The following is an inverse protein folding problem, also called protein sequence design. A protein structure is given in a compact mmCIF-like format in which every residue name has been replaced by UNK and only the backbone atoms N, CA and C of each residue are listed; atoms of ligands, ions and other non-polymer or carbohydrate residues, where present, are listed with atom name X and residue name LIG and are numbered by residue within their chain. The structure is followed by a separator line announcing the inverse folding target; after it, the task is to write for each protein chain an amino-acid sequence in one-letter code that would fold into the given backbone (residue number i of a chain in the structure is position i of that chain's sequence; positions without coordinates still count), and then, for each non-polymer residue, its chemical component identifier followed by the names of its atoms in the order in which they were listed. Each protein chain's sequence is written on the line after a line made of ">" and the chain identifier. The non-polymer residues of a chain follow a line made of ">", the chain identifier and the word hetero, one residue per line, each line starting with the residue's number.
data_IF_352478274810
#
_entry.id   IF_352478274810
#
_cell.length_a   1.000
_cell.length_b   1.000
_cell.length_c   1.000
_cell.angle_alpha   90.00
_cell.angle_beta   90.00
_cell.angle_gamma   90.00
#
_symmetry.space_group_name_H-M   'P 1'
#
loop_
_entity.id
_entity.type
_entity.pdbx_description
1 polymer ?
#
# COMPACT_ATOMS: atom_id res chain seq x y z
N UNK A 1 18.67 46.08 -19.24
CA UNK A 1 19.22 44.51 -19.23
C UNK A 1 18.60 44.19 -17.91
N UNK A 2 17.51 42.96 -18.63
CA UNK A 2 16.58 43.03 -17.07
C UNK A 2 16.94 41.91 -16.84
N UNK A 3 17.69 41.59 -15.26
CA UNK A 3 17.75 40.85 -14.49
C UNK A 3 16.51 39.41 -14.45
N UNK A 4 16.38 38.41 -15.26
CA UNK A 4 15.57 37.38 -15.19
C UNK A 4 16.13 36.94 -13.48
N UNK A 5 15.53 37.10 -12.71
CA UNK A 5 15.46 35.94 -11.48
C UNK A 5 14.82 34.71 -11.72
N UNK A 6 15.84 33.95 -11.95
CA UNK A 6 15.29 32.17 -11.87
C UNK A 6 15.24 32.26 -10.48
N UNK A 7 14.04 31.85 -10.02
CA UNK A 7 13.37 31.52 -8.95
C UNK A 7 12.98 29.96 -9.27
N UNK A 8 14.36 28.82 -8.59
CA UNK A 8 14.36 27.81 -8.30
C UNK A 8 13.56 27.83 -7.33
N UNK A 9 12.13 27.33 -7.19
CA UNK A 9 12.28 26.36 -6.40
C UNK A 9 11.91 25.80 -6.04
N UNK A 10 12.73 25.37 -5.08
CA UNK A 10 13.13 24.11 -4.87
C UNK A 10 12.12 23.71 -4.05
N UNK A 11 11.13 23.11 -4.39
CA UNK A 11 9.76 22.54 -3.57
C UNK A 11 10.49 21.44 -2.68
N UNK A 12 10.53 21.81 -1.76
CA UNK A 12 11.03 20.55 -0.79
C UNK A 12 10.13 19.80 -0.25
N UNK A 13 9.62 18.76 -1.00
CA UNK A 13 8.73 17.69 -0.50
C UNK A 13 9.35 17.27 0.79
N UNK A 14 8.22 17.13 1.69
CA UNK A 14 8.31 16.57 3.12
C UNK A 14 8.36 15.28 3.17
N UNK A 15 9.57 14.98 3.42
CA UNK A 15 10.02 13.22 3.64
C UNK A 15 9.87 12.49 5.34
N UNK A 16 9.09 11.99 5.50
CA UNK A 16 8.91 11.45 6.83
C UNK A 16 9.14 9.86 6.72
N UNK A 17 10.02 9.63 7.84
CA UNK A 17 10.57 7.77 8.29
C UNK A 17 9.32 7.58 9.27
N UNK A 18 9.08 6.53 9.79
CA UNK A 18 8.31 5.65 10.02
C UNK A 18 8.54 4.45 10.54
N UNK A 19 7.51 4.00 11.51
CA UNK A 19 7.61 2.61 12.18
C UNK A 19 6.58 2.11 11.96
N UNK A 20 6.24 0.79 11.15
CA UNK A 20 4.95 0.16 11.31
C UNK A 20 4.66 -1.01 11.44
N UNK A 21 3.82 -1.81 12.13
CA UNK A 21 3.69 -3.07 12.45
C UNK A 21 3.70 -3.79 11.10
N UNK A 22 4.11 -5.32 10.80
CA UNK A 22 4.71 -5.82 9.56
C UNK A 22 3.59 -7.15 9.85
N UNK A 23 3.24 -7.48 9.08
CA UNK A 23 2.61 -9.39 9.23
C UNK A 23 3.36 -9.84 8.20
N UNK A 24 4.08 -10.92 8.27
CA UNK A 24 5.15 -11.67 7.63
C UNK A 24 4.83 -11.87 6.17
N UNK A 25 3.32 -12.29 6.44
CA UNK A 25 2.90 -13.08 5.15
C UNK A 25 2.24 -11.66 4.07
N UNK A 26 2.45 -11.98 3.01
CA UNK A 26 1.99 -11.16 1.53
C UNK A 26 1.23 -12.52 0.29
N UNK A 27 0.17 -12.72 0.60
CA UNK A 27 -0.30 -13.75 -0.69
C UNK A 27 -0.22 -13.48 -2.46
N UNK A 28 0.37 -11.66 -2.77
CA UNK A 28 0.68 -11.63 -4.39
C UNK A 28 1.52 -12.58 -4.50
N UNK A 29 1.25 -13.15 -5.98
CA UNK A 29 3.09 -13.74 -6.24
C UNK A 29 2.61 -13.57 -7.87
N UNK A 30 3.93 -13.53 -8.28
CA UNK A 30 3.56 -13.74 -9.83
C UNK A 30 4.98 -15.06 -10.46
N UNK A 31 3.59 -15.45 -11.09
CA UNK A 31 5.05 -16.47 -11.69
C UNK A 31 4.77 -15.91 -13.33
N UNK A 32 6.30 -16.39 -13.45
CA UNK A 32 6.58 -16.55 -14.72
C UNK A 32 7.28 -17.77 -15.18
N UNK A 33 7.40 -18.55 -16.56
CA UNK A 33 8.40 -19.80 -16.55
C UNK A 33 8.60 -20.49 -15.50
N UNK A 34 7.44 -20.88 -14.40
CA UNK A 34 8.26 -21.64 -13.38
C UNK A 34 8.70 -20.91 -12.05
N UNK A 35 9.14 -19.40 -12.43
CA UNK A 35 9.98 -18.97 -11.30
C UNK A 35 8.40 -18.17 -10.36
N UNK A 36 8.97 -18.44 -9.23
CA UNK A 36 7.50 -17.40 -8.46
C UNK A 36 8.55 -16.36 -7.75
N UNK A 37 7.50 -14.92 -8.06
CA UNK A 37 7.95 -13.86 -7.02
C UNK A 37 7.01 -13.46 -6.17
N UNK A 38 7.44 -12.64 -5.24
CA UNK A 38 6.81 -12.00 -4.23
C UNK A 38 6.32 -10.39 -5.08
N UNK A 39 5.06 -10.26 -5.08
CA UNK A 39 5.05 -9.21 -5.59
C UNK A 39 4.83 -8.13 -4.07
N UNK A 40 5.99 -7.08 -4.39
CA UNK A 40 6.22 -6.14 -2.89
C UNK A 40 5.49 -4.79 -2.96
N UNK A 41 5.33 -4.28 -4.39
CA UNK A 41 4.21 -3.31 -4.87
C UNK A 41 3.29 -3.53 -6.40
N UNK A 42 2.57 -3.35 -5.89
CA UNK A 42 1.53 -2.84 -7.63
C UNK A 42 0.70 -1.98 -7.59
N UNK A 43 0.68 -1.54 -8.69
CA UNK A 43 -0.12 -0.38 -9.60
C UNK A 43 -1.03 -0.44 -10.75
N UNK A 44 -1.45 0.64 -11.31
CA UNK A 44 -2.17 0.18 -12.49
C UNK A 44 -1.47 0.28 -13.78
N UNK A 45 0.37 0.69 -13.30
CA UNK A 45 1.39 1.05 -14.78
C UNK A 45 2.15 -0.14 -14.22
N UNK A 46 2.28 -0.89 -13.47
CA UNK A 46 3.78 -1.41 -13.11
C UNK A 46 3.70 -2.21 -11.82
N UNK A 47 4.66 -2.76 -11.41
CA UNK A 47 5.04 -3.70 -10.03
C UNK A 47 6.11 -3.97 -9.87
N UNK A 48 6.73 -4.10 -8.28
CA UNK A 48 8.03 -4.71 -8.16
C UNK A 48 7.92 -6.10 -7.24
N UNK A 49 8.95 -6.72 -7.85
CA UNK A 49 8.91 -7.92 -7.89
C UNK A 49 9.92 -8.61 -6.65
N UNK A 50 10.19 -9.60 -6.35
CA UNK A 50 11.32 -9.94 -5.44
C UNK A 50 11.52 -11.49 -5.59
N UNK A 51 12.13 -12.00 -5.88
CA UNK A 51 12.31 -13.52 -5.61
C UNK A 51 13.04 -13.72 -4.13
N UNK A 52 12.47 -14.85 -3.79
CA UNK A 52 13.20 -14.82 -2.34
C UNK A 52 14.25 -15.98 -2.20
N UNK A 53 14.36 -16.81 -3.40
CA UNK A 53 15.49 -17.46 -3.31
C UNK A 53 16.48 -17.55 -4.50
N UNK A 54 17.82 -16.96 -4.21
CA UNK A 54 18.57 -17.02 -5.47
C UNK A 54 18.66 -15.33 -6.20
N UNK A 55 19.04 -15.65 -7.15
CA UNK A 55 18.53 -13.77 -7.86
C UNK A 55 18.31 -14.42 -9.54
N UNK A 56 17.57 -13.50 -10.42
CA UNK A 56 16.93 -13.85 -11.27
C UNK A 56 17.94 -12.95 -12.25
N UNK A 57 17.67 -13.73 -13.47
CA UNK A 57 18.65 -13.34 -15.05
C UNK A 57 17.89 -12.08 -15.77
N UNK A 58 16.48 -11.19 -15.76
CA UNK A 58 16.43 -10.27 -16.19
C UNK A 58 16.95 -9.21 -16.13
N UNK A 59 17.39 -8.80 -17.59
CA UNK A 59 17.79 -7.34 -17.44
C UNK A 59 16.78 -6.03 -17.49
N UNK A 60 17.15 -5.13 -17.71
CA UNK A 60 16.24 -3.93 -18.40
C UNK A 60 15.89 -3.91 -19.85
N UNK A 61 14.99 -4.04 -19.98
CA UNK A 61 13.66 -4.02 -21.17
C UNK A 61 14.05 -5.33 -21.62
N UNK A 62 14.16 -6.07 -21.05
CA UNK A 62 13.32 -7.82 -21.08
C UNK A 62 11.88 -7.24 -21.17
N UNK A 63 11.00 -7.91 -22.27
CA UNK A 63 9.32 -8.65 -21.84
C UNK A 63 9.81 -9.65 -20.79
N UNK A 64 8.83 -9.50 -20.01
CA UNK A 64 8.36 -10.63 -18.88
C UNK A 64 6.65 -10.48 -19.10
N UNK A 65 6.47 -11.85 -19.52
CA UNK A 65 4.70 -12.09 -19.31
C UNK A 65 4.28 -13.65 -18.70
N UNK A 66 3.32 -13.63 -17.67
CA UNK A 66 3.24 -14.54 -16.65
C UNK A 66 1.98 -14.32 -15.89
N UNK A 67 1.34 -14.46 -14.71
CA UNK A 67 0.31 -14.51 -14.37
C UNK A 67 0.67 -13.98 -12.79
N UNK A 68 -0.17 -13.41 -12.27
CA UNK A 68 -0.32 -12.79 -10.86
C UNK A 68 -2.01 -13.45 -10.21
N UNK A 69 -1.17 -14.22 -9.04
CA UNK A 69 -2.07 -14.98 -8.30
C UNK A 69 -2.60 -14.35 -7.07
N UNK A 70 -3.94 -13.66 -6.46
CA UNK A 70 -4.89 -13.60 -5.75
C UNK A 70 -5.81 -14.24 -5.07
N UNK A 71 -5.57 -14.49 -3.96
CA UNK A 71 -6.81 -15.53 -3.35
C UNK A 71 -7.35 -16.44 -4.13
N UNK A 72 -6.85 -17.00 -5.14
CA UNK A 72 -7.76 -18.21 -6.20
C UNK A 72 -7.86 -17.39 -7.45
N UNK A 73 -7.92 -15.75 -7.55
CA UNK A 73 -8.07 -15.13 -8.89
C UNK A 73 -6.22 -14.95 -9.58
N UNK A 74 -6.46 -15.17 -10.73
CA UNK A 74 -5.31 -14.63 -11.93
C UNK A 74 -5.31 -14.17 -12.63
N UNK A 75 -4.63 -13.03 -13.03
CA UNK A 75 -4.66 -12.42 -13.90
C UNK A 75 -3.36 -12.44 -14.57
N UNK A 76 -3.58 -12.68 -16.15
CA UNK A 76 -2.22 -12.62 -17.02
C UNK A 76 -1.32 -11.05 -17.40
N UNK A 77 -0.46 -11.07 -17.15
CA UNK A 77 0.10 -9.59 -17.33
C UNK A 77 1.41 -10.06 -18.14
N UNK A 78 1.64 -8.65 -19.07
CA UNK A 78 3.10 -8.57 -20.06
C UNK A 78 3.63 -7.14 -19.27
N UNK A 79 4.55 -7.59 -19.56
CA UNK A 79 5.27 -5.89 -19.19
C UNK A 79 6.77 -5.72 -19.51
N UNK A 80 7.54 -5.09 -19.34
CA UNK A 80 8.59 -4.66 -19.65
C UNK A 80 9.78 -4.04 -18.26
N UNK A 81 10.91 -5.14 -18.33
CA UNK A 81 11.79 -4.29 -16.77
C UNK A 81 12.29 -3.44 -17.53
N UNK A 82 11.92 -2.07 -15.91
CA UNK A 82 12.31 -1.15 -15.97
C UNK A 82 13.78 -1.00 -15.14
N UNK A 83 13.76 -1.51 -14.59
CA UNK A 83 15.12 -1.88 -13.34
C UNK A 83 15.20 -2.82 -12.75
N UNK A 84 16.51 -3.67 -12.38
CA UNK A 84 16.70 -4.98 -12.34
C UNK A 84 17.93 -4.90 -11.12
N UNK A 85 17.53 -5.26 -10.45
CA UNK A 85 18.61 -4.97 -9.12
C UNK A 85 18.96 -6.40 -7.79
N UNK A 86 19.29 -7.13 -7.84
CA UNK A 86 19.71 -8.12 -6.96
C UNK A 86 18.69 -9.36 -7.14
N UNK A 87 18.05 -9.48 -5.93
CA UNK A 87 16.65 -10.05 -6.11
C UNK A 87 15.50 -9.66 -7.01
N UNK A 88 15.70 -8.27 -6.76
CA UNK A 88 14.26 -7.19 -7.18
C UNK A 88 14.30 -6.78 -8.77
N UNK A 89 13.21 -6.61 -8.77
CA UNK A 89 13.10 -5.74 -10.45
C UNK A 89 11.99 -5.01 -10.11
N UNK A 90 11.92 -3.87 -10.97
CA UNK A 90 10.48 -3.19 -11.14
C UNK A 90 10.07 -3.34 -12.75
N UNK A 91 8.52 -3.75 -12.82
CA UNK A 91 7.91 -4.00 -14.17
C UNK A 91 7.36 -3.02 -14.51
N UNK A 92 7.31 -2.67 -16.20
CA UNK A 92 5.60 -1.24 -16.28
C UNK A 92 5.45 -2.56 -16.89
N UNK A 93 4.22 -2.28 -17.07
CA UNK A 93 3.21 -3.19 -17.61
C UNK A 93 2.40 -2.97 -19.42
N UNK A 94 2.62 -3.73 -19.45
CA UNK A 94 1.97 -3.13 -21.36
C UNK A 94 1.04 -4.23 -21.67
N UNK A 95 -0.33 -3.36 -21.42
CA UNK A 95 -1.62 -3.86 -21.55
C UNK A 95 -2.36 -2.89 -23.05
N UNK A 96 -2.72 -3.56 -23.18
CA UNK A 96 -4.26 -2.62 -24.25
C UNK A 96 -5.33 -2.20 -23.41
N UNK A 97 -6.14 -2.14 -24.24
CA UNK A 97 -7.55 -1.02 -23.52
C UNK A 97 -8.36 -2.97 -22.45
N UNK A 98 -8.01 -3.65 -22.97
CA UNK A 98 -8.51 -4.90 -22.33
C UNK A 98 -8.17 -5.45 -21.04
N UNK A 99 -6.79 -5.43 -21.26
CA UNK A 99 -5.71 -6.31 -20.37
C UNK A 99 -5.87 -4.66 -18.90
N UNK A 100 -6.13 -3.42 -19.20
CA UNK A 100 -6.03 -2.04 -18.16
C UNK A 100 -7.32 -2.46 -17.51
N UNK A 101 -8.36 -2.98 -18.31
CA UNK A 101 -10.05 -3.16 -17.27
C UNK A 101 -9.74 -4.71 -16.55
N UNK A 102 -9.31 -5.43 -16.79
CA UNK A 102 -8.71 -6.57 -16.14
C UNK A 102 -7.77 -6.44 -15.05
N UNK A 103 -6.88 -5.44 -15.06
CA UNK A 103 -6.04 -4.91 -13.70
C UNK A 103 -6.88 -4.03 -13.31
N UNK A 104 -7.88 -3.19 -13.55
CA UNK A 104 -8.62 -2.21 -12.93
C UNK A 104 -9.32 -3.22 -11.78
N UNK A 105 -10.05 -4.34 -12.35
CA UNK A 105 -11.34 -5.02 -12.30
C UNK A 105 -10.56 -6.15 -11.09
N UNK A 106 -9.71 -6.95 -11.14
CA UNK A 106 -8.70 -7.73 -10.40
C UNK A 106 -8.39 -6.68 -8.73
N UNK A 107 -7.93 -5.52 -9.11
CA UNK A 107 -7.37 -4.55 -7.91
C UNK A 107 -8.81 -4.22 -7.59
N UNK A 108 -9.91 -4.21 -7.96
CA UNK A 108 -11.36 -3.46 -7.33
C UNK A 108 -11.11 -3.33 -5.80
N UNK A 109 -12.36 -2.68 -5.56
CA UNK A 109 -13.17 -2.77 -3.99
C UNK A 109 -13.46 -3.81 -3.46
N UNK A 110 -13.60 -4.19 -4.17
CA UNK A 110 -14.99 -5.80 -3.89
C UNK A 110 -13.81 -6.51 -4.04
N UNK A 111 -12.67 -6.95 -4.81
CA UNK A 111 -11.83 -8.02 -4.49
C UNK A 111 -10.70 -7.52 -3.56
N UNK A 112 -10.74 -6.30 -3.01
CA UNK A 112 -9.45 -5.38 -1.85
C UNK A 112 -10.58 -6.16 -0.86
N UNK A 113 -11.88 -6.18 -0.50
CA UNK A 113 -12.91 -6.27 0.99
C UNK A 113 -12.98 -7.46 0.97
N UNK A 114 -13.68 -8.34 0.38
CA UNK A 114 -13.16 -9.63 0.22
C UNK A 114 -12.23 -10.58 0.55
N UNK A 115 -10.80 -9.87 0.29
CA UNK A 115 -9.65 -10.51 1.14
C UNK A 115 -8.76 -9.63 2.19
N UNK A 116 -9.86 -8.57 2.96
CA UNK A 116 -9.39 -8.15 4.73
C UNK A 116 -9.58 -9.21 5.31
N UNK A 117 -8.34 -8.93 6.20
CA UNK A 117 -8.07 -9.46 7.52
C UNK A 117 -8.20 -8.79 8.73
N UNK A 118 -8.66 -9.10 9.76
CA UNK A 118 -8.61 -8.44 11.13
C UNK A 118 -7.83 -8.99 12.05
N UNK A 119 -6.44 -8.30 11.62
CA UNK A 119 -5.09 -9.17 12.53
C UNK A 119 -5.20 -8.41 13.89
N UNK A 120 -5.75 -7.76 14.19
CA UNK A 120 -6.10 -7.42 16.28
C UNK A 120 -7.07 -8.73 16.22
N UNK A 121 -7.57 -9.28 15.54
CA UNK A 121 -8.71 -10.45 16.27
C UNK A 121 -7.99 -11.93 15.99
N UNK A 122 -7.59 -11.89 14.97
CA UNK A 122 -6.80 -12.96 14.34
C UNK A 122 -5.69 -13.63 16.00
N UNK A 123 -5.76 -14.62 16.33
CA UNK A 123 -4.83 -15.06 17.08
C UNK A 123 -3.55 -15.60 16.12
N UNK A 124 -2.82 -14.60 15.92
CA UNK A 124 -1.60 -15.08 15.16
C UNK A 124 -0.36 -15.04 16.15
N UNK A 125 -0.25 -14.85 17.56
CA UNK A 125 0.72 -14.59 18.08
C UNK A 125 1.68 -13.14 17.95
N UNK A 126 0.47 -12.08 17.19
CA UNK A 126 1.28 -10.69 16.76
C UNK A 126 0.86 -10.10 18.10
N UNK A 127 2.30 -9.25 18.44
CA UNK A 127 2.23 -8.37 19.19
C UNK A 127 1.67 -6.88 18.25
N UNK A 128 0.77 -6.43 19.17
CA UNK A 128 0.26 -4.89 18.88
C UNK A 128 1.05 -3.82 19.50
N UNK A 129 1.54 -2.79 18.56
CA UNK A 129 2.24 -2.16 19.12
C UNK A 129 1.09 -1.30 20.16
N UNK A 130 1.54 -0.32 20.97
CA UNK A 130 0.92 0.54 22.15
C UNK A 130 0.11 1.35 21.71
N UNK A 131 -1.53 0.88 21.89
CA UNK A 131 -2.25 2.18 21.91
C UNK A 131 -2.94 1.21 20.21
N UNK A 132 -2.13 0.51 19.73
CA UNK A 132 -2.94 0.20 18.27
C UNK A 132 -4.22 -1.00 18.42
N UNK A 133 -5.49 -0.39 18.34
CA UNK A 133 -6.44 -1.07 18.72
C UNK A 133 -7.19 -1.82 17.26
N UNK A 134 -7.09 -1.50 15.99
CA UNK A 134 -7.23 -1.93 14.60
C UNK A 134 -6.30 -1.80 14.03
N UNK A 135 -6.43 -3.37 13.43
CA UNK A 135 -5.24 -3.44 12.06
C UNK A 135 -5.97 -4.48 11.60
N UNK A 136 -6.53 -4.04 10.24
CA UNK A 136 -6.99 -5.09 8.90
C UNK A 136 -5.62 -4.54 7.80
N UNK A 137 -5.71 -5.88 7.36
CA UNK A 137 -4.69 -6.33 6.11
C UNK A 137 -5.68 -6.70 5.22
N UNK A 138 -5.56 -6.03 4.06
CA UNK A 138 -5.82 -7.36 2.77
C UNK A 138 -4.06 -7.59 2.15
N UNK A 139 -3.99 -8.80 1.29
CA UNK A 139 -3.07 -8.54 0.68
C UNK A 139 -2.30 -7.18 0.19
N UNK A 140 -0.95 -7.29 -0.10
CA UNK A 140 -0.04 -5.78 -0.65
C UNK A 140 -0.68 -4.71 -1.07
N UNK A 141 -2.42 -4.68 -1.77
CA UNK A 141 -3.45 -3.57 -1.81
C UNK A 141 -3.44 -2.68 -1.07
N UNK A 142 -3.88 -3.27 0.15
CA UNK A 142 -4.45 -2.22 1.58
C UNK A 142 -4.24 -2.78 2.85
N UNK A 143 -4.17 -1.85 3.65
CA UNK A 143 -4.02 -1.95 5.15
C UNK A 143 -4.67 -0.59 5.69
N UNK A 144 -5.25 -0.58 7.32
CA UNK A 144 -5.88 -0.14 7.64
C UNK A 144 -5.55 -0.12 9.54
N UNK A 145 -4.90 1.00 9.79
CA UNK A 145 -4.58 1.02 11.36
C UNK A 145 -5.20 2.29 12.25
N UNK A 146 -5.72 1.97 13.39
CA UNK A 146 -6.43 2.71 14.16
C UNK A 146 -5.95 2.59 15.66
N UNK A 147 -5.48 3.52 15.92
CA UNK A 147 -4.41 3.98 17.45
C UNK A 147 -5.71 4.78 18.63
N UNK A 148 -5.97 4.61 19.45
CA UNK A 148 -6.70 5.15 20.88
C UNK A 148 -5.52 5.92 21.56
N UNK A 149 -6.38 6.74 22.24
CA UNK A 149 -5.61 7.36 23.33
C UNK A 149 -5.78 6.09 24.47
N UNK A 150 -4.80 6.93 25.63
CA UNK A 150 -5.28 5.71 26.36
C UNK A 150 -6.31 5.66 27.54
N UNK A 151 -7.27 7.16 27.29
CA UNK A 151 -8.57 7.13 27.41
C UNK A 151 -9.73 6.05 26.93
N UNK A 152 -9.18 5.68 25.77
CA UNK A 152 -10.27 4.73 24.72
C UNK A 152 -10.43 5.67 23.78
N UNK A 153 -10.24 6.95 23.71
CA UNK A 153 -10.54 7.98 22.54
C UNK A 153 -9.50 7.46 21.35
N UNK A 154 -10.42 7.86 19.86
CA UNK A 154 -9.50 7.57 18.87
C UNK A 154 -8.77 8.89 18.42
N UNK A 155 -7.35 8.47 18.61
CA UNK A 155 -5.90 9.13 17.98
C UNK A 155 -5.53 9.41 16.84
N UNK A 156 -5.71 8.49 16.37
CA UNK A 156 -5.39 8.32 14.93
C UNK A 156 -5.87 7.16 14.14
N UNK A 157 -5.76 7.75 12.78
CA UNK A 157 -5.62 6.38 11.70
C UNK A 157 -4.83 6.79 10.41
N UNK A 158 -4.71 5.44 9.94
CA UNK A 158 -3.64 5.21 9.00
C UNK A 158 -4.48 4.29 7.73
N UNK A 159 -4.23 4.83 6.46
CA UNK A 159 -4.89 3.62 5.56
C UNK A 159 -3.67 3.69 4.35
N UNK A 160 -3.54 2.57 4.33
CA UNK A 160 -2.87 2.69 2.97
C UNK A 160 -3.09 1.58 2.02
N UNK A 161 -3.44 2.27 0.57
CA UNK A 161 -4.15 1.33 -0.50
C UNK A 161 -2.63 1.71 -1.73
N UNK A 162 -2.31 0.63 -2.39
CA UNK A 162 -1.07 0.70 -2.97
C UNK A 162 0.09 0.63 -2.30
N UNK A 163 0.77 2.18 -3.07
CA UNK A 163 1.54 2.90 -2.77
C UNK A 163 1.34 4.42 -1.96
N UNK A 164 -0.05 4.43 -1.58
CA UNK A 164 -0.51 5.79 -1.29
C UNK A 164 -1.12 5.43 0.06
N UNK A 165 -1.33 6.86 0.86
CA UNK A 165 -1.96 6.25 2.16
C UNK A 165 -2.61 8.13 2.33
N UNK A 166 -3.42 7.55 3.38
CA UNK A 166 -4.10 8.81 3.83
C UNK A 166 -4.06 8.52 5.58
N UNK A 167 -3.72 9.96 6.27
CA UNK A 167 -4.25 9.71 7.93
C UNK A 167 -4.66 10.79 8.14
N UNK A 168 -5.32 10.53 9.34
CA UNK A 168 -5.34 11.32 10.65
C UNK A 168 -5.15 11.43 11.72
N UNK A 169 -4.73 12.42 12.30
CA UNK A 169 -4.12 12.38 14.00
C UNK A 169 -4.41 13.55 14.67
N UNK A 170 -5.38 13.17 15.66
CA UNK A 170 -5.42 13.90 16.64
C UNK A 170 -4.47 15.69 16.83
N UNK A 171 -4.64 16.91 17.11
CA UNK A 171 -4.18 17.62 16.66
C UNK A 171 -3.03 18.10 15.77
N UNK A 172 -3.12 17.16 14.49
CA UNK A 172 -2.93 17.39 13.09
C UNK A 172 -3.32 17.66 12.21
N UNK A 173 -4.52 16.78 12.06
CA UNK A 173 -5.44 16.94 11.06
C UNK A 173 -5.06 15.83 9.61
N UNK A 174 -5.77 15.85 8.46
CA UNK A 174 -5.72 15.30 7.47
C UNK A 174 -4.08 15.15 7.00
N UNK A 175 -3.80 14.27 6.58
CA UNK A 175 -2.42 14.07 5.46
C UNK A 175 -2.91 12.89 3.82
N UNK A 176 -2.17 13.46 2.86
CA UNK A 176 -2.07 12.62 1.45
C UNK A 176 -0.68 12.34 1.69
N UNK A 177 -0.13 11.45 0.76
CA UNK A 177 0.55 11.00 0.36
C UNK A 177 0.78 9.84 -0.34
N UNK A 178 2.84 9.47 -0.23
CA UNK A 178 2.88 8.22 -1.27
C UNK A 178 4.14 7.53 -0.53
N UNK A 179 4.09 6.13 -0.28
CA UNK A 179 4.98 5.52 0.55
C UNK A 179 6.49 5.21 -0.67
N UNK A 180 7.51 5.79 -0.34
CA UNK A 180 8.71 5.92 -1.19
C UNK A 180 9.33 4.52 -1.48
N UNK A 181 9.42 3.65 -0.25
CA UNK A 181 10.44 2.24 -0.13
C UNK A 181 10.29 2.20 1.11
N UNK A 182 10.03 0.85 1.65
CA UNK A 182 9.77 -0.26 2.15
C UNK A 182 11.58 -0.78 2.58
N UNK A 183 12.41 -0.29 3.88
CA UNK A 183 13.73 -0.21 3.89
C UNK A 183 13.10 -1.54 5.22
N UNK A 184 13.26 -3.22 4.20
CA UNK A 184 13.16 -4.54 4.20
C UNK A 184 14.82 -4.58 4.43
N UNK A 185 15.31 -4.17 5.76
CA UNK A 185 16.27 -5.02 6.16
C UNK A 185 16.45 -6.49 6.10
N UNK A 186 17.12 -7.50 5.83
CA UNK A 186 17.17 -8.86 6.12
C UNK A 186 17.13 -9.83 7.09
N UNK A 187 16.33 -8.94 7.73
CA UNK A 187 15.87 -9.26 9.19
C UNK A 187 14.86 -9.82 9.14
N UNK A 188 13.66 -10.78 8.72
CA UNK A 188 12.39 -11.64 9.00
C UNK A 188 11.69 -11.44 10.08
N UNK A 189 12.75 -11.18 11.74
CA UNK A 189 12.28 -11.76 12.51
C UNK A 189 11.97 -10.66 13.14
N UNK A 190 11.70 -9.07 12.73
CA UNK A 190 11.42 -7.63 12.81
C UNK A 190 10.17 -7.72 12.71
N UNK A 191 9.38 -7.32 13.66
CA UNK A 191 7.49 -6.93 14.01
C UNK A 191 7.33 -5.77 13.63
N UNK A 192 8.13 -5.07 12.50
CA UNK A 192 7.78 -4.05 12.34
C UNK A 192 9.15 -3.56 11.47
N UNK A 193 8.17 -2.41 10.32
CA UNK A 193 8.70 -2.00 9.14
C UNK A 193 9.41 -0.68 9.59
N UNK A 194 10.57 -0.55 8.66
CA UNK A 194 10.98 1.00 8.52
C UNK A 194 10.56 1.41 6.85
N UNK A 195 9.44 2.51 6.90
CA UNK A 195 9.09 2.99 6.13
C UNK A 195 8.97 4.51 5.61
N UNK A 196 9.47 5.01 4.34
CA UNK A 196 9.61 6.35 4.07
C UNK A 196 8.33 6.73 3.02
N UNK A 197 7.94 8.07 3.76
CA UNK A 197 6.50 8.29 3.20
C UNK A 197 7.10 9.79 2.71
N UNK A 198 6.37 10.53 1.61
CA UNK A 198 6.75 11.56 1.21
C UNK A 198 5.09 12.09 0.91
N UNK A 199 4.89 13.30 1.88
CA UNK A 199 3.49 13.60 2.27
C UNK A 199 2.94 14.65 0.66
N UNK A 200 2.28 15.02 0.33
CA UNK A 200 1.56 15.48 -0.78
C UNK A 200 0.92 17.14 -0.41
N UNK A 201 1.87 17.98 -0.75
CA UNK A 201 1.43 19.48 -0.64
C UNK A 201 -0.04 19.99 -0.47
N UNK A 202 -0.75 18.83 -1.16
CA UNK A 202 -2.34 19.17 -1.07
C UNK A 202 -2.91 17.78 -0.70
N UNK A 203 -3.78 17.96 0.05
CA UNK A 203 -4.63 16.86 0.72
C UNK A 203 -5.26 15.87 -0.70
N UNK A 204 -5.30 14.97 -1.19
CA UNK A 204 -6.23 14.21 -2.76
C UNK A 204 -7.00 13.46 -2.93
N UNK A 205 -7.93 14.62 -2.84
CA UNK A 205 -9.32 14.19 -2.94
C UNK A 205 -9.96 12.77 -3.51
N UNK A 206 -9.23 12.75 -4.31
CA UNK A 206 -9.46 11.61 -5.89
C UNK A 206 -9.35 10.53 -4.71
N UNK A 207 -7.90 10.44 -4.17
CA UNK A 207 -7.66 9.37 -3.61
C UNK A 207 -8.33 8.93 -1.95
N UNK A 208 -8.76 9.77 -1.54
CA UNK A 208 -10.16 9.83 -0.36
C UNK A 208 -11.20 9.16 -0.59
N UNK A 209 -11.63 9.98 -1.45
CA UNK A 209 -13.19 9.00 -2.46
C UNK A 209 -13.06 7.40 -2.07
N UNK A 210 -11.55 7.40 -3.25
CA UNK A 210 -11.54 5.66 -3.10
C UNK A 210 -10.99 4.91 -2.04
N UNK A 211 -10.63 5.62 -0.95
CA UNK A 211 -10.59 5.16 0.22
C UNK A 211 -11.63 5.08 1.13
N UNK A 212 -12.77 5.86 0.83
CA UNK A 212 -13.82 5.85 1.70
C UNK A 212 -14.65 4.83 1.08
N UNK A 213 -15.01 4.37 -0.38
CA UNK A 213 -15.13 3.93 -1.17
C UNK A 213 -15.19 2.07 -0.10
N UNK A 214 -13.55 2.11 -0.17
CA UNK A 214 -13.39 0.65 0.81
C UNK A 214 -13.98 0.69 1.91
N UNK A 215 -13.44 1.65 2.94
CA UNK A 215 -13.93 1.84 4.34
C UNK A 215 -15.55 1.58 4.77
N UNK A 216 -16.17 1.72 3.73
CA UNK A 216 -17.62 2.04 3.74
C UNK A 216 -18.24 0.16 3.16
N UNK A 217 -17.10 -0.21 2.77
CA UNK A 217 -17.51 -1.88 2.36
C UNK A 217 -16.55 -2.94 3.90
N UNK A 218 -16.41 -2.59 4.57
CA UNK A 218 -15.48 -3.31 5.86
C UNK A 218 -16.68 -3.49 6.62
N UNK A 219 -16.56 -4.84 6.68
CA UNK A 219 -17.71 -5.53 7.53
C UNK A 219 -17.51 -5.10 9.26
N UNK A 220 -18.97 -5.21 9.49
CA UNK A 220 -18.97 -4.49 11.48
C UNK A 220 -18.07 -5.10 12.52
N UNK A 221 -17.91 -6.91 12.09
CA UNK A 221 -17.27 -7.45 12.61
C UNK A 221 -15.67 -7.33 12.69
N UNK A 222 -15.11 -6.83 11.77
CA UNK A 222 -13.89 -6.59 11.91
C UNK A 222 -13.26 -5.12 12.26
N UNK A 223 -14.45 -3.90 12.16
CA UNK A 223 -14.50 -2.82 12.65
C UNK A 223 -15.61 -2.32 13.51
N UNK A 224 -15.36 -1.76 14.84
CA UNK A 224 -16.63 -1.54 15.38
C UNK A 224 -17.68 0.11 14.62
N UNK A 225 -18.73 0.04 14.67
CA UNK A 225 -19.14 1.25 14.26
C UNK A 225 -18.76 2.39 14.43
N UNK A 226 -18.35 2.75 16.00
CA UNK A 226 -17.76 3.84 16.36
C UNK A 226 -16.34 4.03 15.67
N UNK A 227 -15.37 3.38 14.92
CA UNK A 227 -14.19 3.46 14.51
C UNK A 227 -14.68 3.89 13.14
N UNK A 228 -15.61 2.97 11.87
CA UNK A 228 -15.94 3.42 11.19
C UNK A 228 -16.30 4.85 11.03
N UNK A 229 -17.44 5.14 11.91
CA UNK A 229 -18.14 6.84 12.15
C UNK A 229 -16.95 7.46 12.09
N UNK A 230 -15.98 7.23 13.02
CA UNK A 230 -15.17 8.52 13.33
C UNK A 230 -13.66 8.56 11.79
N UNK A 231 -13.56 7.42 11.51
CA UNK A 231 -12.93 7.39 9.94
C UNK A 231 -13.77 7.87 8.71
N UNK A 232 -14.75 7.72 8.88
CA UNK A 232 -15.88 8.49 7.66
C UNK A 232 -16.09 9.90 8.28
N UNK A 233 -16.27 10.46 9.08
CA UNK A 233 -16.36 11.80 9.79
C UNK A 233 -15.10 12.38 9.54
N UNK A 234 -14.24 12.04 9.75
CA UNK A 234 -13.00 12.56 9.42
C UNK A 234 -12.51 12.92 8.05
N UNK A 235 -12.82 11.70 7.00
CA UNK A 235 -12.47 12.03 5.78
C UNK A 235 -13.12 12.87 4.82
N UNK A 236 -14.58 12.82 5.66
CA UNK A 236 -15.47 13.57 4.95
C UNK A 236 -15.54 14.65 4.88
N UNK A 237 -15.32 15.44 6.50
CA UNK A 237 -15.39 16.80 7.27
C UNK A 237 -14.31 17.48 6.34
N UNK A 238 -12.95 16.86 5.78
CA UNK A 238 -12.04 17.51 5.17
C UNK A 238 -11.42 17.25 3.73
N UNK A 239 -13.20 16.98 3.32
CA UNK A 239 -13.26 16.88 1.82
C UNK A 239 -13.79 17.99 1.35
#
# INVERSE_FOLDING_TARGET
>A
MERQFNLIKTDYKTVEKRILPRFPFSYLIFRDKGQKFEIKDISYTGMQLCLKDGGHQYVVNDKIAGEIYWRGSILPISGVVKWAKGRRLGLRFEQDGNGRRALQEFLSVDNILAGIRPLHIEDMGLELPPNLRFWLRADAPFEVFIWQHSDGEFSKFQIIMMNRFVEWQDGVGIKTGQILKFRDHDTPLMAEDEIMFEIDDLISKEYIGSVLQIIGGIPQEYLSGAALDFMNMKLTYNN
#
